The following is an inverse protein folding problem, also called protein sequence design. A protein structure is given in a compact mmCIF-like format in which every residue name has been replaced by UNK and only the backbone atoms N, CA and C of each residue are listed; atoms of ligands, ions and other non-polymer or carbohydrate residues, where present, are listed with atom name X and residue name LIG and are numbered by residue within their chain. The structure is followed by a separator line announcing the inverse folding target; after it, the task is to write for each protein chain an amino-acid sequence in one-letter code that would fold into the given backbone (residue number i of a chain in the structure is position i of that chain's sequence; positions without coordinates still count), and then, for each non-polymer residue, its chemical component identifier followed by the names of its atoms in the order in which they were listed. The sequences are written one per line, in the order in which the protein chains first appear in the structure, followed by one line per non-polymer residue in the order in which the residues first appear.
data_IF_035685516057
#
_entry.id   IF_035685516057
#
_cell.length_a   1.000
_cell.length_b   1.000
_cell.length_c   1.000
_cell.angle_alpha   90.00
_cell.angle_beta   90.00
_cell.angle_gamma   90.00
#
_symmetry.space_group_name_H-M   'P 1'
#
loop_
_entity.id
_entity.type
_entity.pdbx_description
1 polymer ?
#
# COMPACT_ATOMS: atom_id res chain seq x y z
N UNK A 1 8.94 -15.94 38.88
CA UNK A 1 8.70 -14.28 38.00
C UNK A 1 9.20 -14.43 36.83
N UNK A 2 10.59 -15.61 36.36
CA UNK A 2 11.00 -15.16 35.04
C UNK A 2 10.41 -15.78 34.14
N UNK A 3 10.04 -17.39 33.80
CA UNK A 3 9.27 -17.63 32.47
C UNK A 3 7.99 -17.54 32.67
N UNK A 4 7.24 -16.56 33.21
CA UNK A 4 6.25 -16.12 32.47
C UNK A 4 6.28 -15.60 31.18
N UNK A 5 7.58 -14.41 31.86
CA UNK A 5 7.80 -13.43 30.95
C UNK A 5 9.08 -13.24 29.46
N UNK A 6 9.19 -14.60 29.60
CA UNK A 6 10.16 -15.59 28.59
C UNK A 6 9.26 -16.43 27.11
N UNK A 7 7.79 -16.73 27.74
CA UNK A 7 6.99 -17.55 27.07
C UNK A 7 6.24 -16.51 26.42
N UNK A 8 5.96 -14.85 27.08
CA UNK A 8 5.12 -13.84 26.64
C UNK A 8 5.79 -13.37 25.14
N UNK A 9 7.18 -13.31 25.85
CA UNK A 9 8.40 -12.66 24.44
C UNK A 9 8.19 -13.67 23.34
N UNK A 10 8.01 -14.60 24.06
CA UNK A 10 8.48 -15.46 22.75
C UNK A 10 7.43 -16.07 21.72
N UNK A 11 6.15 -15.59 22.06
CA UNK A 11 4.88 -15.89 21.33
C UNK A 11 4.78 -14.60 21.12
N UNK A 12 4.94 -13.48 21.69
CA UNK A 12 4.99 -12.25 20.72
C UNK A 12 6.21 -11.96 19.40
N UNK A 13 7.29 -12.61 19.38
CA UNK A 13 8.26 -12.84 18.01
C UNK A 13 7.59 -13.52 17.31
N UNK A 14 7.06 -14.89 17.71
CA UNK A 14 6.57 -15.66 16.24
C UNK A 14 5.09 -15.22 15.78
N UNK A 15 4.23 -14.08 16.38
CA UNK A 15 3.76 -13.62 16.07
C UNK A 15 3.60 -12.48 15.21
N UNK A 16 4.97 -11.70 15.06
CA UNK A 16 5.17 -10.56 14.45
C UNK A 16 5.84 -11.05 13.17
N UNK A 17 6.53 -12.04 13.36
CA UNK A 17 7.42 -13.08 12.10
C UNK A 17 6.29 -13.29 11.53
N UNK A 18 5.24 -14.25 11.57
CA UNK A 18 3.66 -14.62 10.91
C UNK A 18 4.01 -13.46 10.15
N UNK A 19 2.76 -12.11 11.14
CA UNK A 19 2.68 -11.17 9.60
C UNK A 19 3.39 -10.32 8.60
N UNK A 20 4.96 -10.64 8.97
CA UNK A 20 5.33 -10.15 8.02
C UNK A 20 5.74 -10.89 6.94
N UNK A 21 5.89 -12.36 7.20
CA UNK A 21 5.79 -13.32 6.56
C UNK A 21 4.89 -13.36 5.97
N UNK A 22 3.48 -13.68 6.25
CA UNK A 22 2.43 -13.30 5.34
C UNK A 22 2.10 -12.21 4.54
N UNK A 23 2.70 -10.73 5.18
CA UNK A 23 2.43 -9.54 4.07
C UNK A 23 3.38 -9.68 3.46
N UNK A 24 4.71 -10.62 3.42
CA UNK A 24 5.46 -10.50 2.03
C UNK A 24 5.07 -11.32 0.83
N UNK A 25 4.71 -12.51 1.74
CA UNK A 25 3.95 -13.47 0.96
C UNK A 25 2.78 -13.43 0.21
N UNK A 26 1.99 -12.13 0.70
CA UNK A 26 0.64 -11.58 -0.32
C UNK A 26 1.41 -10.81 -0.95
N UNK A 27 2.07 -10.09 -0.60
CA UNK A 27 3.13 -8.72 -1.55
C UNK A 27 3.52 -9.38 -2.75
N UNK A 28 4.45 -10.67 -2.77
CA UNK A 28 5.04 -11.15 -4.02
C UNK A 28 3.63 -12.02 -4.66
N UNK A 29 2.68 -12.57 -4.21
CA UNK A 29 1.63 -12.63 -5.23
C UNK A 29 0.93 -11.84 -5.48
N UNK A 30 0.60 -10.56 -5.16
CA UNK A 30 0.03 -9.08 -6.12
C UNK A 30 1.36 -8.79 -6.96
N UNK A 31 2.27 -8.52 -6.97
CA UNK A 31 3.86 -8.65 -8.13
C UNK A 31 3.35 -9.58 -9.20
N UNK A 32 3.15 -10.79 -8.81
CA UNK A 32 3.03 -12.32 -9.65
C UNK A 32 1.85 -12.20 -10.57
N UNK A 33 0.83 -11.64 -10.10
CA UNK A 33 -0.42 -11.21 -10.79
C UNK A 33 -0.64 -9.93 -11.29
N UNK A 34 0.13 -8.57 -11.00
CA UNK A 34 0.08 -8.10 -11.76
C UNK A 34 1.13 -7.90 -12.76
N UNK A 35 2.27 -8.66 -12.62
CA UNK A 35 3.36 -9.13 -13.83
C UNK A 35 2.51 -10.39 -14.96
N UNK A 36 1.14 -10.66 -14.53
CA UNK A 36 0.49 -11.41 -15.71
C UNK A 36 -0.72 -10.11 -16.42
N UNK A 37 -0.75 -9.20 -15.80
CA UNK A 37 -1.78 -8.21 -16.21
C UNK A 37 -2.73 -8.25 -15.38
N UNK A 38 -3.26 -9.08 -14.36
CA UNK A 38 -3.76 -9.01 -13.81
C UNK A 38 -4.62 -7.56 -13.20
N UNK A 39 -5.38 -7.44 -12.21
CA UNK A 39 -5.95 -6.21 -11.58
C UNK A 39 -5.86 -6.82 -10.16
N UNK A 40 -4.77 -6.28 -9.44
CA UNK A 40 -4.03 -6.17 -8.25
C UNK A 40 -4.73 -4.96 -7.49
N UNK A 41 -5.34 -5.19 -6.31
CA UNK A 41 -5.68 -4.65 -4.87
C UNK A 41 -4.38 -4.38 -3.84
N UNK A 42 -3.99 -3.06 -4.26
CA UNK A 42 -2.38 -3.00 -3.09
C UNK A 42 -2.88 -1.46 -1.78
N UNK A 43 -2.75 -2.61 -0.56
CA UNK A 43 -2.91 -1.46 0.62
C UNK A 43 -1.69 -0.65 0.11
N UNK A 44 -2.62 0.96 0.79
CA UNK A 44 -2.20 2.08 0.64
C UNK A 44 -2.53 2.99 2.19
N UNK A 45 -1.57 4.06 2.40
CA UNK A 45 -2.37 5.49 3.19
C UNK A 45 -1.98 6.59 1.93
N UNK A 46 -3.17 7.20 1.53
CA UNK A 46 -4.05 8.42 0.51
C UNK A 46 -4.30 9.49 1.26
N UNK A 47 -3.19 10.45 0.78
CA UNK A 47 -4.17 11.88 1.56
C UNK A 47 -4.70 12.63 0.21
N UNK A 48 -5.75 12.98 -0.16
CA UNK A 48 -5.94 13.53 -1.31
C UNK A 48 -6.79 14.34 -1.15
N UNK A 49 -7.15 15.99 -1.34
CA UNK A 49 -8.65 16.56 -1.22
C UNK A 49 -9.51 15.86 -1.78
N UNK A 50 -9.50 15.50 -3.03
CA UNK A 50 -10.97 15.26 -3.67
C UNK A 50 -11.03 13.70 -3.07
N UNK A 51 -10.39 12.64 -2.67
CA UNK A 51 -10.73 11.41 -1.87
C UNK A 51 -10.82 11.50 -0.75
N UNK A 52 -9.96 11.98 0.07
CA UNK A 52 -9.86 11.88 1.13
C UNK A 52 -10.11 12.79 2.37
N UNK A 53 -10.83 14.48 1.66
CA UNK A 53 -11.25 15.48 2.20
C UNK A 53 -9.95 15.98 2.79
N UNK A 54 -8.38 15.68 2.06
CA UNK A 54 -7.03 16.32 2.74
C UNK A 54 -6.88 15.58 3.69
N UNK A 55 -7.49 14.33 4.08
CA UNK A 55 -7.35 13.63 5.36
C UNK A 55 -6.62 12.19 4.86
N UNK A 56 -5.49 11.66 5.76
CA UNK A 56 -4.63 10.40 5.94
C UNK A 56 -5.71 9.51 5.92
N UNK A 57 -5.82 8.52 4.75
CA UNK A 57 -6.84 7.37 4.93
C UNK A 57 -6.03 6.21 4.56
N UNK A 58 -6.27 5.37 5.13
CA UNK A 58 -6.32 3.82 4.62
C UNK A 58 -7.09 3.39 3.66
N UNK A 59 -6.47 2.61 2.88
CA UNK A 59 -7.30 2.17 1.76
C UNK A 59 -6.77 1.03 0.70
N UNK A 60 -7.14 0.96 -0.24
CA UNK A 60 -6.63 -0.20 -1.15
C UNK A 60 -6.59 0.75 -2.67
N UNK A 61 -5.71 1.16 -3.29
CA UNK A 61 -5.28 0.97 -4.87
C UNK A 61 -5.47 -0.03 -5.75
N UNK A 62 -6.71 -0.31 -6.36
CA UNK A 62 -6.27 -0.99 -7.36
C UNK A 62 -5.76 -0.51 -8.48
N UNK A 63 -4.82 -1.55 -9.12
CA UNK A 63 -4.20 -1.35 -10.66
C UNK A 63 -3.89 -2.93 -11.35
N UNK A 64 -3.81 -2.45 -12.93
CA UNK A 64 -3.63 -3.36 -14.24
C UNK A 64 -4.74 -2.99 -14.83
N UNK A 65 -5.77 -4.25 -15.55
CA UNK A 65 -6.68 -4.34 -16.10
C UNK A 65 -8.09 -2.73 -15.75
N UNK A 66 -7.82 -1.57 -16.70
CA UNK A 66 -8.66 -1.26 -16.70
C UNK A 66 -7.89 0.04 -15.39
N UNK A 67 -8.99 1.58 -15.92
CA UNK A 67 -9.15 2.83 -15.03
C UNK A 67 -8.37 2.15 -13.14
N UNK A 68 -7.00 2.83 -12.82
CA UNK A 68 -6.70 3.05 -11.66
C UNK A 68 -8.26 3.21 -10.93
N UNK A 69 -8.46 2.37 -9.51
CA UNK A 69 -9.52 2.83 -8.64
C UNK A 69 -8.94 3.06 -7.10
N UNK A 70 -9.60 3.64 -6.13
CA UNK A 70 -9.20 3.76 -4.79
C UNK A 70 -10.38 3.68 -4.06
N UNK A 71 -10.34 3.07 -2.89
CA UNK A 71 -11.21 2.52 -1.89
C UNK A 71 -11.23 2.67 -0.80
N UNK A 72 -11.81 2.95 0.48
CA UNK A 72 -11.43 2.46 1.90
C UNK A 72 -12.26 1.15 2.14
N UNK A 73 -12.36 1.09 3.47
CA UNK A 73 -12.40 -0.51 4.07
C UNK A 73 -14.45 -0.13 4.23
N UNK A 74 -15.07 -0.91 3.00
CA UNK A 74 -16.34 -0.80 2.85
C UNK A 74 -17.12 0.62 2.17
N UNK A 75 -15.98 0.91 1.31
CA UNK A 75 -16.39 2.35 0.68
C UNK A 75 -16.37 1.76 -0.53
N UNK A 76 -17.11 2.20 -2.09
CA UNK A 76 -17.03 2.04 -3.04
C UNK A 76 -15.81 2.19 -3.75
N UNK A 77 -15.38 1.48 -4.55
CA UNK A 77 -14.18 2.25 -5.58
C UNK A 77 -14.65 3.17 -6.52
N UNK A 78 -14.04 4.61 -6.07
CA UNK A 78 -13.54 5.73 -6.53
C UNK A 78 -12.45 5.89 -7.79
N UNK A 79 -12.55 6.46 -9.02
CA UNK A 79 -11.09 6.71 -9.81
C UNK A 79 -10.33 7.55 -8.87
N UNK A 80 -9.38 6.91 -9.29
CA UNK A 80 -8.06 7.53 -8.84
C UNK A 80 -6.53 7.83 -9.67
N UNK A 81 -6.85 9.23 -10.12
CA UNK A 81 -5.96 9.74 -11.40
C UNK A 81 -5.01 11.28 -10.70
N UNK A 82 -4.06 10.67 -10.03
CA UNK A 82 -3.38 11.41 -9.06
C UNK A 82 -2.37 12.20 -10.48
N UNK A 83 -2.26 12.28 -11.26
CA UNK A 83 -1.31 12.92 -12.21
C UNK A 83 -0.13 12.01 -11.90
N UNK A 84 0.98 13.06 -12.12
CA UNK A 84 2.41 12.42 -12.24
C UNK A 84 2.80 12.40 -10.47
N UNK A 85 3.37 11.54 -10.11
CA UNK A 85 3.96 11.13 -8.75
C UNK A 85 5.26 11.29 -8.90
N UNK A 86 6.01 11.96 -7.78
CA UNK A 86 7.23 11.90 -7.62
C UNK A 86 7.48 11.56 -5.99
N UNK A 87 8.75 10.71 -5.87
CA UNK A 87 9.34 10.05 -4.94
C UNK A 87 9.78 11.41 -4.04
N UNK A 88 9.15 11.09 -2.81
CA UNK A 88 9.60 12.27 -1.91
C UNK A 88 10.49 11.19 -0.37
N UNK A 89 10.31 10.19 -0.45
CA UNK A 89 10.71 9.68 0.73
C UNK A 89 10.56 7.89 0.77
N UNK A 90 11.66 7.49 1.30
CA UNK A 90 11.58 6.28 1.69
C UNK A 90 12.50 5.79 2.66
N UNK A 91 11.55 4.56 3.41
CA UNK A 91 12.07 3.99 4.81
C UNK A 91 11.44 2.95 4.74
N UNK A 92 11.70 1.90 5.93
CA UNK A 92 11.56 0.45 5.85
C UNK A 92 9.77 0.19 5.62
N UNK A 93 9.23 1.10 5.85
CA UNK A 93 7.40 0.81 6.06
C UNK A 93 7.03 1.42 4.89
N UNK A 94 7.40 2.19 4.34
CA UNK A 94 6.73 2.85 3.45
C UNK A 94 7.58 3.59 2.22
N UNK A 95 7.33 3.77 0.92
CA UNK A 95 7.69 5.07 0.28
C UNK A 95 6.82 5.90 -0.23
N UNK A 96 6.80 7.02 0.12
CA UNK A 96 5.91 8.50 0.00
C UNK A 96 5.95 9.09 -1.39
N UNK A 97 4.99 9.25 -2.12
CA UNK A 97 5.02 10.05 -3.34
C UNK A 97 4.20 11.12 -3.36
N UNK A 98 4.16 12.30 -3.92
CA UNK A 98 3.40 13.37 -4.45
C UNK A 98 2.84 13.50 -5.54
N UNK A 99 1.82 14.08 -5.57
CA UNK A 99 1.36 14.49 -7.14
C UNK A 99 1.66 15.99 -7.42
N UNK A 100 2.21 16.31 -8.71
CA UNK A 100 2.54 17.68 -9.05
C UNK A 100 1.30 18.73 -8.37
N UNK A 101 2.40 19.71 -7.53
CA UNK A 101 1.41 20.75 -6.58
C UNK A 101 1.26 19.86 -4.97
N UNK A 102 1.24 18.99 -4.73
CA UNK A 102 1.65 18.63 -3.76
C UNK A 102 0.16 18.27 -2.82
N UNK A 103 -0.90 17.58 -4.08
CA UNK A 103 -2.31 18.13 -3.33
C UNK A 103 -3.00 16.41 -3.21
N UNK A 104 -1.74 15.52 -3.71
CA UNK A 104 -1.98 14.14 -3.38
C UNK A 104 -0.76 13.69 -2.73
N UNK A 105 -0.77 12.54 -1.14
CA UNK A 105 -0.03 12.12 -1.03
C UNK A 105 -0.25 10.81 -0.91
N UNK A 106 0.50 10.22 -1.94
CA UNK A 106 0.63 8.40 -1.55
C UNK A 106 1.50 7.53 -0.73
N UNK A 107 1.25 6.69 0.26
CA UNK A 107 2.49 5.97 0.79
C UNK A 107 1.87 4.48 0.07
N UNK A 108 2.88 3.73 -0.19
CA UNK A 108 2.71 2.27 -0.24
C UNK A 108 3.81 1.90 0.23
N UNK A 109 3.75 0.44 0.44
CA UNK A 109 5.06 -0.33 0.70
C UNK A 109 6.33 -0.87 -0.40
N UNK A 110 7.39 -0.73 0.44
CA UNK A 110 8.52 -0.64 -1.14
C UNK A 110 8.24 -1.69 -1.78
N UNK A 111 8.08 -2.79 -1.27
CA UNK A 111 7.82 -3.84 -2.46
C UNK A 111 6.85 -4.35 -3.17
N UNK A 112 6.14 -3.08 -2.90
CA UNK A 112 4.92 -2.73 -3.83
C UNK A 112 4.75 -1.44 -4.64
N UNK A 113 6.04 -0.55 -4.57
CA UNK A 113 5.58 1.09 -5.11
C UNK A 113 6.07 0.83 -6.44
N UNK A 114 6.95 -0.11 -6.81
CA UNK A 114 7.33 -0.13 -8.43
C UNK A 114 6.38 -0.54 -9.51
N UNK A 115 5.62 -1.19 -8.84
CA UNK A 115 4.24 -2.28 -9.65
C UNK A 115 3.02 -1.10 -9.46
N UNK A 116 3.06 -0.22 -8.73
CA UNK A 116 1.83 0.56 -8.77
C UNK A 116 1.99 1.77 -10.01
N UNK A 117 3.43 2.78 -9.51
CA UNK A 117 4.04 3.43 -10.36
C UNK A 117 3.84 3.29 -11.98
N UNK A 118 4.13 1.54 -11.98
CA UNK A 118 4.69 1.33 -13.62
C UNK A 118 2.84 1.51 -14.00
N UNK A 119 2.61 1.02 -13.26
CA UNK A 119 0.44 0.54 -13.56
C UNK A 119 -0.25 2.18 -13.74
N UNK A 120 0.20 3.13 -13.16
CA UNK A 120 -0.83 4.58 -12.93
C UNK A 120 0.36 5.39 -14.05
N UNK A 121 1.52 4.58 -14.65
CA UNK A 121 2.41 5.66 -16.06
C UNK A 121 1.90 5.08 -17.21
N UNK A 122 1.24 3.95 -16.95
CA UNK A 122 0.65 3.41 -18.48
C UNK A 122 -0.39 4.05 -18.65
#
# INVERSE_FOLDING_TARGET
MGELLVVLVGNLLTMIDMTELFGARRRRARAAASARGERVSVPCVLRSEELTEGRERRGWIAVGEGPATWRTPGGEPEPFEPGELTMQAVDRQAVTFHSAGGRTELRLHPDEASLVLRALAG
#
